data_IF_872563205386
#
_entry.id   IF_872563205386
#
_cell.length_a   1.000
_cell.length_b   1.000
_cell.length_c   1.000
_cell.angle_alpha   90.00
_cell.angle_beta   90.00
_cell.angle_gamma   90.00
#
_symmetry.space_group_name_H-M   'P 1'
#
loop_
_entity.id
_entity.type
_entity.pdbx_description
1 polymer ?
#
# COMPACT_ATOMS: atom_id res chain seq x y z
N UNK A 1 0.68 27.71 -31.42
CA UNK A 1 1.38 26.36 -30.71
C UNK A 1 0.68 25.57 -29.62
N UNK A 2 -0.35 25.30 -29.30
CA UNK A 2 -1.01 24.55 -27.95
C UNK A 2 -0.72 23.26 -27.70
N UNK A 3 0.16 22.02 -27.98
CA UNK A 3 0.06 21.02 -27.90
C UNK A 3 1.09 20.62 -26.92
N UNK A 4 2.06 21.43 -26.56
CA UNK A 4 2.76 21.16 -25.09
C UNK A 4 1.80 21.37 -23.53
N UNK A 5 1.09 21.80 -23.18
CA UNK A 5 0.01 21.55 -22.21
C UNK A 5 -0.65 19.93 -22.07
N UNK A 6 -0.99 19.93 -23.10
CA UNK A 6 -1.90 18.62 -23.13
C UNK A 6 -0.65 17.19 -22.75
N UNK A 7 0.51 17.01 -23.04
CA UNK A 7 1.44 16.36 -22.49
C UNK A 7 2.12 16.54 -21.30
N UNK A 8 2.42 17.67 -21.02
CA UNK A 8 2.16 18.01 -19.79
C UNK A 8 1.36 17.70 -18.19
N UNK A 9 0.16 17.81 -19.10
CA UNK A 9 -1.00 17.34 -18.28
C UNK A 9 -0.92 15.86 -18.12
N UNK A 10 -0.77 15.16 -19.06
CA UNK A 10 -0.32 13.73 -19.09
C UNK A 10 0.38 13.18 -18.28
N UNK A 11 1.77 13.64 -18.31
CA UNK A 11 3.05 13.38 -17.70
C UNK A 11 2.69 13.54 -16.43
N UNK A 12 2.26 14.57 -15.53
CA UNK A 12 1.72 14.86 -14.33
C UNK A 12 0.64 13.68 -13.90
N UNK A 13 -0.13 14.03 -14.57
CA UNK A 13 -1.26 12.18 -13.96
C UNK A 13 -0.41 11.07 -13.71
N UNK A 14 0.53 10.88 -15.02
CA UNK A 14 0.95 9.50 -15.24
C UNK A 14 2.12 9.68 -13.71
N UNK A 15 2.59 10.41 -13.44
CA UNK A 15 3.27 10.59 -12.18
C UNK A 15 3.11 10.54 -10.87
N UNK A 16 2.14 11.32 -10.84
CA UNK A 16 1.00 10.57 -9.83
C UNK A 16 0.79 9.64 -9.52
N UNK A 17 0.28 9.02 -10.80
CA UNK A 17 -0.28 7.54 -10.43
C UNK A 17 0.75 6.19 -10.34
N UNK A 18 2.13 6.51 -10.79
CA UNK A 18 3.23 6.27 -10.39
C UNK A 18 3.31 6.58 -8.75
N UNK A 19 3.38 7.67 -8.44
CA UNK A 19 3.67 8.17 -6.77
C UNK A 19 2.70 7.15 -6.11
N UNK A 20 1.37 6.88 -6.11
CA UNK A 20 0.70 6.53 -5.33
C UNK A 20 0.95 4.50 -5.52
N UNK A 21 1.45 4.15 -6.63
CA UNK A 21 1.99 2.93 -6.71
C UNK A 21 2.99 2.49 -5.69
N UNK A 22 4.17 3.68 -5.85
CA UNK A 22 5.45 3.13 -4.92
C UNK A 22 4.79 3.31 -3.47
N UNK A 23 3.51 4.30 -3.10
CA UNK A 23 3.38 4.48 -1.87
C UNK A 23 2.90 3.45 -1.21
N UNK A 24 2.18 2.48 -2.19
CA UNK A 24 1.45 1.56 -1.81
C UNK A 24 2.80 0.36 -1.75
N UNK A 25 3.12 0.18 -2.59
CA UNK A 25 4.26 -0.74 -2.39
C UNK A 25 5.07 -0.90 -1.00
N UNK A 26 5.96 0.69 -1.00
CA UNK A 26 6.56 1.23 0.39
C UNK A 26 6.01 0.36 2.02
N UNK A 27 4.58 0.68 1.46
CA UNK A 27 3.43 -0.06 2.89
C UNK A 27 3.92 -1.40 3.08
N UNK A 28 3.49 -2.02 1.64
CA UNK A 28 3.71 -3.23 1.96
C UNK A 28 5.00 -3.89 2.20
N UNK A 29 5.44 -3.37 1.94
CA UNK A 29 7.26 -3.45 2.58
C UNK A 29 7.78 -3.06 4.02
N UNK A 30 6.98 -2.18 4.59
CA UNK A 30 7.09 -1.79 5.63
C UNK A 30 6.35 -2.96 6.84
N UNK A 31 5.02 -3.57 6.39
CA UNK A 31 4.24 -4.91 6.62
C UNK A 31 5.30 -6.16 6.91
N UNK A 32 5.83 -6.23 5.65
CA UNK A 32 6.67 -7.50 5.32
C UNK A 32 7.85 -7.58 6.85
N UNK A 33 8.54 -6.35 6.83
CA UNK A 33 9.33 -5.73 7.30
C UNK A 33 8.70 -6.02 9.01
N UNK A 34 7.91 -5.81 9.30
CA UNK A 34 7.18 -5.89 10.79
C UNK A 34 6.91 -7.29 10.79
N UNK A 35 6.44 -7.89 9.81
CA UNK A 35 6.72 -9.94 9.91
C UNK A 35 7.80 -10.42 10.30
N UNK A 36 9.12 -9.76 9.41
CA UNK A 36 10.11 -10.14 9.49
C UNK A 36 10.71 -9.78 10.84
N UNK A 37 10.36 -9.16 11.66
CA UNK A 37 11.12 -8.55 12.70
C UNK A 37 10.21 -9.30 14.08
N UNK A 38 9.39 -10.10 13.50
CA UNK A 38 8.99 -11.22 14.47
C UNK A 38 9.79 -11.95 15.19
N UNK A 39 9.64 -12.82 14.01
CA UNK A 39 10.93 -14.15 13.89
C UNK A 39 11.97 -13.44 13.59
N UNK A 40 12.95 -13.00 13.47
CA UNK A 40 14.45 -12.63 12.40
C UNK A 40 15.37 -14.26 12.00
N UNK A 41 15.10 -14.70 13.14
CA UNK A 41 16.26 -16.42 13.04
C UNK A 41 15.73 -16.95 12.12
N UNK A 42 14.16 -17.33 12.01
CA UNK A 42 13.49 -17.78 10.73
C UNK A 42 13.52 -17.67 9.68
N UNK A 43 13.93 -16.01 9.12
CA UNK A 43 14.38 -15.38 7.52
C UNK A 43 16.01 -15.20 7.56
N UNK A 44 16.94 -15.96 8.91
CA UNK A 44 18.27 -15.49 8.65
C UNK A 44 18.66 -14.09 8.25
N UNK A 45 17.71 -13.36 9.43
CA UNK A 45 17.99 -11.58 9.22
C UNK A 45 18.63 -11.24 10.40
N UNK A 46 19.52 -10.36 10.30
CA UNK A 46 20.09 -9.67 11.31
C UNK A 46 19.89 -8.96 11.85
N UNK A 47 19.41 -7.98 13.23
CA UNK A 47 18.79 -7.14 13.69
C UNK A 47 19.37 -5.39 12.98
N UNK A 48 20.80 -5.50 13.02
CA UNK A 48 21.01 -4.85 11.99
C UNK A 48 20.47 -4.46 10.73
N UNK A 49 20.77 -5.64 10.37
CA UNK A 49 19.58 -5.40 8.73
C UNK A 49 18.11 -4.83 8.60
N UNK A 50 17.69 -5.40 9.71
CA UNK A 50 16.01 -5.23 10.10
C UNK A 50 15.86 -3.48 9.92
N UNK A 51 17.22 -2.85 10.92
CA UNK A 51 17.12 -1.45 10.96
C UNK A 51 17.22 -0.93 9.82
N UNK A 52 18.34 -1.38 9.35
CA UNK A 52 18.76 -0.55 7.53
C UNK A 52 17.49 -0.72 6.87
N UNK A 53 16.54 -1.70 6.66
CA UNK A 53 15.49 -1.88 5.77
C UNK A 53 14.53 -0.77 6.65
N UNK A 54 13.96 -0.80 7.95
CA UNK A 54 13.06 0.16 8.42
C UNK A 54 13.64 2.37 8.21
N UNK A 55 14.46 1.97 7.96
CA UNK A 55 15.22 3.50 7.86
C UNK A 55 15.00 3.61 6.24
N UNK A 56 15.01 2.70 5.56
CA UNK A 56 15.22 2.95 3.90
C UNK A 56 13.71 2.98 3.69
N UNK A 57 12.80 2.52 4.01
CA UNK A 57 11.18 1.87 4.08
C UNK A 57 10.82 3.96 4.26
N UNK A 58 11.25 4.25 5.66
CA UNK A 58 11.04 5.48 5.87
C UNK A 58 11.24 6.59 4.97
N UNK A 59 12.53 6.41 4.79
CA UNK A 59 13.02 7.36 3.59
C UNK A 59 12.37 7.36 2.16
N UNK A 60 12.16 6.26 1.86
CA UNK A 60 11.50 6.50 0.39
C UNK A 60 9.98 6.73 0.48
N UNK A 61 8.89 6.64 2.08
CA UNK A 61 8.14 7.14 2.01
C UNK A 61 8.06 8.61 1.86
N UNK A 62 9.22 9.33 2.87
CA UNK A 62 9.69 10.98 2.85
C UNK A 62 9.47 11.63 1.67
N UNK A 63 10.59 10.57 0.63
CA UNK A 63 10.71 10.96 -0.56
C UNK A 63 9.99 11.15 -1.90
N UNK A 64 8.61 10.23 -1.70
CA UNK A 64 7.75 10.12 -2.96
C UNK A 64 6.55 11.03 -2.43
N UNK A 65 6.04 11.25 -0.72
CA UNK A 65 5.50 12.31 -0.54
C UNK A 65 6.10 14.22 -0.37
N UNK A 66 7.43 14.20 -1.11
CA UNK A 66 7.60 15.17 -1.25
C UNK A 66 7.96 15.58 -2.73
N UNK A 67 7.71 13.96 -3.74
CA UNK A 67 7.78 14.19 -4.93
C UNK A 67 6.30 14.66 -5.18
N UNK A 68 5.53 13.63 -5.17
CA UNK A 68 3.89 14.32 -4.97
C UNK A 68 3.66 15.42 -4.75
N UNK A 69 3.87 15.82 -3.07
CA UNK A 69 3.83 17.21 -2.89
C UNK A 69 4.35 18.23 -4.43
N UNK A 70 5.52 18.38 -4.59
CA UNK A 70 6.06 19.00 -5.98
C UNK A 70 5.50 19.00 -6.79
N UNK A 71 4.80 17.71 -7.56
CA UNK A 71 4.16 17.29 -8.58
C UNK A 71 2.63 18.51 -8.38
N UNK A 72 1.94 18.57 -7.12
CA UNK A 72 0.77 19.30 -7.12
C UNK A 72 1.56 20.33 -6.87
N UNK A 73 1.99 21.17 -5.94
CA UNK A 73 2.22 22.37 -6.03
C UNK A 73 2.75 23.06 -7.03
N UNK A 74 3.62 22.49 -7.87
CA UNK A 74 4.48 23.30 -9.11
C UNK A 74 3.18 23.18 -10.19
N UNK A 75 1.77 23.04 -10.02
CA UNK A 75 0.53 23.56 -10.64
C UNK A 75 0.62 25.07 -10.10
N UNK A 76 0.87 25.35 -8.86
CA UNK A 76 0.44 26.45 -8.26
C UNK A 76 1.36 27.51 -8.67
N UNK A 77 2.78 27.29 -9.03
CA UNK A 77 3.63 28.24 -9.09
C UNK A 77 3.76 29.43 -9.97
N UNK A 78 2.40 28.77 -11.56
CA UNK A 78 2.76 29.69 -12.09
C UNK A 78 1.86 31.11 -12.27
N UNK A 79 1.01 30.71 -10.93
CA UNK A 79 -0.15 31.72 -10.91
C UNK A 79 -0.05 32.31 -9.34
N UNK A 80 0.99 32.84 -8.85
CA UNK A 80 1.15 33.55 -8.06
C UNK A 80 1.61 35.06 -8.15
N UNK A 81 1.47 35.64 -9.23
CA UNK A 81 2.20 36.90 -9.52
C UNK A 81 0.59 37.61 -9.84
N UNK A 82 -0.36 37.82 -9.38
CA UNK A 82 -1.21 38.64 -9.31
C UNK A 82 -2.33 39.06 -8.70
N UNK A 83 -1.60 39.24 -6.88
CA UNK A 83 -2.21 39.68 -5.59
C UNK A 83 -1.89 41.18 -5.46
N UNK A 84 -1.95 41.65 -6.32
CA UNK A 84 -1.52 42.98 -6.68
C UNK A 84 -2.63 44.32 -7.27
N UNK A 85 -3.64 43.39 -7.44
CA UNK A 85 -4.19 44.47 -8.73
C UNK A 85 -5.90 44.39 -7.85
N UNK A 86 -5.68 44.40 -6.55
CA UNK A 86 -7.30 45.18 -6.07
C UNK A 86 -6.97 46.46 -5.26
N UNK A 87 -5.90 46.76 -5.65
CA UNK A 87 -5.57 48.13 -5.11
C UNK A 87 -6.16 49.72 -6.35
N UNK A 88 -6.09 49.19 -7.53
CA UNK A 88 -5.96 50.23 -8.15
C UNK A 88 -7.40 50.36 -8.77
N UNK A 89 -8.20 49.83 -8.53
CA UNK A 89 -9.94 49.86 -8.84
C UNK A 89 -10.28 50.90 -8.47
N UNK A 90 -10.38 50.99 -7.02
CA UNK A 90 -10.77 52.37 -6.44
C UNK A 90 -10.93 54.04 -6.73
N UNK A 91 -9.61 54.79 -7.56
CA UNK A 91 -9.28 55.44 -8.18
C UNK A 91 -10.16 55.56 -9.63
N UNK A 92 -10.57 54.63 -10.41
CA UNK A 92 -11.25 54.91 -11.30
C UNK A 92 -12.80 55.57 -11.64
N UNK A 93 -13.41 55.51 -10.05
CA UNK A 93 -14.99 55.93 -9.64
C UNK A 93 -14.88 57.54 -9.19
N UNK A 94 -13.95 58.45 -10.13
CA UNK A 94 -13.83 59.58 -9.75
C UNK A 94 -14.82 60.75 -11.11
N UNK A 95 -15.69 60.59 -11.38
CA UNK A 95 -16.29 61.79 -12.29
C UNK A 95 -15.81 62.84 -12.32
N UNK A 96 -15.43 63.27 -13.64
CA UNK A 96 -15.86 64.81 -14.06
C UNK A 96 -17.16 64.78 -15.65
N UNK A 97 -17.85 65.44 -15.28
CA UNK A 97 -18.87 65.75 -16.07
C UNK A 97 -18.47 65.92 -17.73
N UNK A 98 -19.48 65.63 -18.88
CA UNK A 98 -19.94 66.73 -19.99
C UNK A 98 -19.75 66.05 -20.86
N UNK A 99 -20.74 66.20 -22.16
CA UNK A 99 -20.16 66.02 -23.47
C UNK A 99 -19.75 64.46 -24.11
N UNK A 100 -21.09 64.29 -24.97
CA UNK A 100 -20.95 63.18 -26.23
C UNK A 100 -21.63 62.04 -25.83
N UNK A 101 -22.80 62.00 -26.85
CA UNK A 101 -23.87 61.03 -27.17
C UNK A 101 -23.78 60.33 -28.33
N UNK A 102 -22.70 60.34 -28.62
CA UNK A 102 -22.16 59.37 -30.20
C UNK A 102 -21.50 58.41 -29.83
N UNK A 103 -21.23 58.44 -28.38
CA UNK A 103 -19.95 57.48 -28.18
C UNK A 103 -20.55 55.83 -27.52
N UNK A 104 -22.08 55.94 -26.92
CA UNK A 104 -22.70 54.61 -26.85
C UNK A 104 -22.58 53.51 -27.50
N UNK A 105 -22.87 53.85 -28.70
CA UNK A 105 -22.92 52.58 -29.63
C UNK A 105 -21.73 51.82 -29.98
N UNK A 106 -20.76 52.34 -30.02
CA UNK A 106 -19.48 51.71 -30.26
C UNK A 106 -18.69 50.78 -29.06
N UNK A 107 -19.16 51.43 -27.55
CA UNK A 107 -18.99 50.47 -26.48
C UNK A 107 -19.79 48.99 -26.06
N UNK A 108 -21.14 49.40 -26.59
CA UNK A 108 -22.30 48.92 -26.26
C UNK A 108 -21.82 47.03 -27.63
N UNK A 109 -21.59 47.73 -29.08
CA UNK A 109 -21.32 46.49 -29.47
C UNK A 109 -20.00 45.95 -29.33
N UNK A 110 -19.26 46.28 -28.63
CA UNK A 110 -17.78 45.77 -28.46
C UNK A 110 -17.86 44.89 -26.99
N UNK A 111 -18.98 45.28 -26.24
CA UNK A 111 -18.87 44.25 -25.28
C UNK A 111 -20.14 43.28 -25.11
N UNK A 112 -20.81 43.63 -26.59
CA UNK A 112 -21.57 42.06 -26.95
C UNK A 112 -20.55 41.06 -27.48
N UNK A 113 -19.55 41.75 -28.51
CA UNK A 113 -18.88 40.53 -28.94
C UNK A 113 -17.50 39.97 -28.08
N UNK A 114 -17.28 41.00 -26.91
CA UNK A 114 -16.42 40.25 -25.59
C UNK A 114 -17.38 39.03 -24.87
N UNK A 115 -18.70 39.55 -24.58
CA UNK A 115 -19.70 38.67 -23.99
C UNK A 115 -19.42 37.63 -24.91
N UNK A 116 -20.18 37.17 -25.98
CA UNK A 116 -19.98 36.19 -26.73
C UNK A 116 -18.89 35.46 -27.04
N UNK A 117 -18.08 35.53 -26.90
CA UNK A 117 -16.80 35.08 -26.92
C UNK A 117 -16.06 34.03 -25.19
N UNK A 118 -16.48 35.51 -24.60
CA UNK A 118 -16.42 34.60 -22.88
C UNK A 118 -17.51 33.16 -22.81
N UNK A 119 -19.00 33.87 -23.66
CA UNK A 119 -20.08 32.76 -23.61
C UNK A 119 -19.15 31.38 -24.03
N UNK A 120 -18.48 31.18 -25.72
CA UNK A 120 -18.48 30.37 -26.32
C UNK A 120 -17.48 29.74 -25.34
N UNK A 121 -16.60 30.35 -24.74
CA UNK A 121 -15.41 29.98 -23.80
C UNK A 121 -15.87 28.92 -22.51
N UNK A 122 -16.78 28.94 -22.17
CA UNK A 122 -17.10 28.87 -21.03
C UNK A 122 -17.74 27.48 -21.55
N UNK A 123 -18.73 27.21 -22.31
CA UNK A 123 -19.31 26.22 -23.17
C UNK A 123 -18.10 25.02 -23.30
N UNK A 124 -17.36 25.75 -24.13
CA UNK A 124 -16.23 24.85 -24.39
C UNK A 124 -15.29 24.09 -22.81
N UNK A 125 -15.14 24.63 -22.06
CA UNK A 125 -14.91 23.99 -20.59
C UNK A 125 -15.60 23.34 -19.94
N UNK A 126 -16.92 23.76 -20.00
CA UNK A 126 -18.07 22.77 -19.55
C UNK A 126 -18.25 22.03 -20.17
N UNK A 127 -18.14 21.14 -21.64
CA UNK A 127 -17.84 20.13 -22.32
C UNK A 127 -16.97 19.37 -22.01
N UNK A 128 -15.16 20.04 -21.89
CA UNK A 128 -14.11 19.33 -21.49
C UNK A 128 -14.27 18.59 -19.88
N UNK A 129 -15.38 19.40 -19.56
CA UNK A 129 -15.86 18.87 -17.60
C UNK A 129 -16.98 17.73 -17.97
N UNK A 130 -17.34 17.54 -18.50
CA UNK A 130 -18.42 16.68 -19.11
C UNK A 130 -17.97 15.55 -19.60
N UNK A 131 -17.17 15.26 -20.26
CA UNK A 131 -16.33 14.65 -21.23
C UNK A 131 -14.79 13.82 -19.97
N UNK A 132 -14.43 14.91 -18.95
CA UNK A 132 -13.86 14.42 -18.04
C UNK A 132 -14.83 13.27 -16.88
N UNK A 133 -15.86 14.11 -16.63
CA UNK A 133 -16.89 13.26 -16.15
C UNK A 133 -17.43 11.81 -16.62
N UNK A 134 -17.18 11.91 -17.72
CA UNK A 134 -17.88 10.24 -18.46
C UNK A 134 -16.59 9.36 -18.41
N UNK A 135 -15.54 9.98 -18.55
CA UNK A 135 -14.13 9.41 -18.13
C UNK A 135 -13.79 8.85 -16.47
N UNK A 136 -14.13 9.78 -15.90
CA UNK A 136 -14.96 9.21 -14.19
C UNK A 136 -15.70 8.42 -14.21
N UNK A 137 -16.75 8.65 -14.63
CA UNK A 137 -17.87 7.33 -14.73
C UNK A 137 -17.71 5.76 -14.60
N UNK A 138 -16.84 5.99 -15.88
CA UNK A 138 -16.16 4.46 -16.57
C UNK A 138 -15.04 4.14 -15.77
N UNK A 139 -14.10 5.30 -15.03
CA UNK A 139 -13.12 4.56 -14.02
C UNK A 139 -13.90 3.82 -12.80
N UNK A 140 -15.06 4.42 -12.00
CA UNK A 140 -15.76 4.42 -11.36
C UNK A 140 -16.52 2.77 -11.27
N UNK A 141 -17.17 2.53 -12.58
CA UNK A 141 -17.69 1.54 -12.75
C UNK A 141 -16.49 0.45 -12.78
N UNK A 142 -15.46 0.50 -13.77
CA UNK A 142 -14.07 -0.36 -13.62
C UNK A 142 -13.71 -0.50 -11.93
N UNK A 143 -14.01 0.35 -11.08
CA UNK A 143 -13.33 0.16 -10.07
C UNK A 143 -14.33 -0.90 -8.93
N UNK A 144 -16.05 -0.38 -9.24
CA UNK A 144 -16.69 -1.03 -8.59
C UNK A 144 -16.75 -3.14 -9.30
N UNK A 145 -16.34 -3.16 -10.30
CA UNK A 145 -16.06 -4.26 -10.83
C UNK A 145 -15.32 -5.39 -10.18
N UNK A 146 -13.90 -4.14 -9.69
CA UNK A 146 -12.81 -4.74 -9.16
C UNK A 146 -13.20 -5.05 -7.60
N UNK A 147 -13.65 -3.67 -6.87
CA UNK A 147 -14.16 -4.14 -5.54
C UNK A 147 -15.08 -5.66 -5.58
N UNK A 148 -16.18 -5.64 -6.32
CA UNK A 148 -16.52 -7.26 -6.02
C UNK A 148 -16.40 -8.31 -6.23
N UNK A 149 -15.12 -8.44 -7.47
CA UNK A 149 -14.35 -9.52 -7.90
C UNK A 149 -13.50 -9.76 -6.28
N UNK A 150 -12.75 -8.57 -5.75
CA UNK A 150 -12.17 -8.40 -4.56
C UNK A 150 -13.34 -9.01 -2.95
N UNK A 151 -14.20 -8.99 -3.25
CA UNK A 151 -15.34 -9.37 -2.43
C UNK A 151 -15.61 -11.12 -2.74
N UNK A 152 -15.90 -11.79 -3.52
CA UNK A 152 -15.79 -12.73 -4.00
C UNK A 152 -14.31 -13.62 -3.57
N UNK A 153 -13.25 -13.03 -3.89
CA UNK A 153 -12.06 -13.90 -3.33
C UNK A 153 -11.71 -13.57 -2.08
N UNK A 154 -12.13 -12.73 -1.08
CA UNK A 154 -12.19 -12.69 0.07
C UNK A 154 -13.10 -13.52 0.90
N UNK A 155 -14.40 -13.86 0.45
CA UNK A 155 -15.14 -15.14 0.78
C UNK A 155 -14.35 -15.94 0.52
N UNK A 156 -14.00 -16.39 -0.86
CA UNK A 156 -12.76 -17.96 -1.06
C UNK A 156 -12.47 -18.06 -0.24
N UNK A 157 -11.20 -16.98 0.32
CA UNK A 157 -9.97 -17.02 1.08
C UNK A 157 -10.37 -17.79 2.71
N UNK A 158 -11.65 -16.98 3.01
CA UNK A 158 -12.16 -17.15 4.51
C UNK A 158 -12.61 -18.69 4.67
N UNK A 159 -13.44 -19.63 3.28
CA UNK A 159 -13.15 -20.88 3.13
C UNK A 159 -12.16 -21.25 3.31
N UNK A 160 -11.14 -21.26 2.89
CA UNK A 160 -9.73 -21.84 2.70
C UNK A 160 -9.30 -21.46 4.07
N UNK A 161 -9.40 -20.68 4.46
CA UNK A 161 -8.83 -19.87 6.32
C UNK A 161 -9.35 -21.40 7.00
N UNK A 162 -10.73 -21.49 6.81
CA UNK A 162 -11.44 -22.27 7.86
C UNK A 162 -10.82 -23.98 7.37
N UNK A 163 -11.05 -24.13 6.20
CA UNK A 163 -10.22 -25.45 5.71
C UNK A 163 -8.77 -26.02 6.56
N UNK A 164 -8.02 -24.87 6.21
CA UNK A 164 -6.62 -25.15 6.88
C UNK A 164 -6.98 -24.62 8.16
N UNK A 165 -7.89 -24.42 9.16
CA UNK A 165 -8.01 -24.32 10.70
C UNK A 165 -8.35 -26.03 11.04
N UNK A 166 -9.29 -26.31 10.32
CA UNK A 166 -9.38 -27.87 10.30
C UNK A 166 -8.10 -28.66 10.07
N UNK A 167 -7.60 -28.44 9.36
CA UNK A 167 -6.90 -29.23 8.90
C UNK A 167 -5.55 -29.17 10.05
N UNK A 168 -5.52 -28.11 10.41
CA UNK A 168 -4.24 -27.64 11.24
C UNK A 168 -4.61 -28.49 12.75
N UNK A 169 -6.18 -29.03 12.90
CA UNK A 169 -6.91 -29.45 14.52
C UNK A 169 -6.03 -30.75 14.33
N UNK A 170 -6.73 -31.07 12.91
CA UNK A 170 -6.59 -32.25 12.38
C UNK A 170 -4.90 -32.83 13.05
N UNK A 171 -3.92 -32.18 12.22
CA UNK A 171 -2.55 -32.41 12.47
C UNK A 171 -2.03 -32.03 13.88
N UNK A 172 -2.80 -31.55 14.68
CA UNK A 172 -2.40 -31.34 16.12
C UNK A 172 -2.57 -32.22 16.91
N UNK A 173 -4.23 -33.02 16.82
CA UNK A 173 -4.26 -34.41 17.33
C UNK A 173 -3.29 -35.13 16.91
N UNK A 174 -2.87 -35.74 15.35
CA UNK A 174 -1.95 -36.52 15.58
C UNK A 174 -0.58 -36.49 15.98
N UNK A 175 -0.52 -35.14 16.13
CA UNK A 175 1.18 -34.46 16.76
C UNK A 175 0.89 -34.88 18.88
N UNK A 176 -0.33 -34.74 18.93
CA UNK A 176 -0.31 -35.05 20.31
C UNK A 176 -0.44 -36.94 20.42
N UNK A 177 -1.36 -37.48 19.27
CA UNK A 177 -0.76 -38.73 19.63
C UNK A 177 0.83 -39.40 19.78
N UNK A 178 1.73 -38.71 18.46
CA UNK A 178 2.50 -39.44 18.41
C UNK A 178 3.38 -38.80 19.16
N UNK A 179 3.29 -37.34 20.20
CA UNK A 179 3.77 -37.03 21.14
C UNK A 179 3.64 -38.21 22.72
N UNK A 180 2.41 -38.36 22.79
CA UNK A 180 1.71 -39.14 23.25
C UNK A 180 2.85 -40.96 23.67
N UNK A 181 2.62 -40.79 22.23
CA UNK A 181 3.63 -42.39 21.74
C UNK A 181 5.07 -42.23 21.89
N UNK A 182 5.56 -40.79 22.18
CA UNK A 182 7.14 -40.85 22.59
C UNK A 182 7.41 -40.98 23.87
N UNK A 183 6.33 -40.38 24.43
CA UNK A 183 6.53 -40.09 26.10
C UNK A 183 6.18 -41.63 26.51
N UNK A 184 5.72 -42.61 25.93
CA UNK A 184 5.22 -43.68 26.37
C UNK A 184 6.20 -44.69 25.82
N UNK A 185 6.81 -44.39 24.71
CA UNK A 185 8.54 -45.35 23.96
C UNK A 185 9.68 -45.08 25.41
N UNK A 186 9.29 -43.42 26.01
CA UNK A 186 10.41 -42.98 26.98
C UNK A 186 10.06 -43.71 27.85
N UNK A 187 9.22 -43.96 28.36
CA UNK A 187 8.28 -44.91 30.00
C UNK A 187 8.96 -46.24 29.81
N UNK A 188 8.51 -46.84 28.58
CA UNK A 188 9.09 -48.49 28.36
C UNK A 188 10.35 -48.36 28.25
N UNK A 189 11.03 -47.09 27.83
CA UNK A 189 12.97 -47.73 27.59
C UNK A 189 13.48 -47.56 29.24
N UNK A 190 12.50 -46.79 29.63
CA UNK A 190 12.78 -46.41 31.46
C UNK A 190 13.33 -47.35 32.02
N UNK A 191 14.13 -47.13 33.22
CA UNK A 191 14.58 -47.35 34.06
C UNK A 191 14.45 -48.94 34.27
N UNK A 192 13.19 -49.43 34.67
CA UNK A 192 13.54 -50.94 34.65
C UNK A 192 13.25 -51.92 33.98
N UNK A 193 13.57 -51.30 32.39
CA UNK A 193 14.08 -52.46 31.22
C UNK A 193 15.29 -52.44 31.72
N UNK A 194 16.12 -51.21 31.93
CA UNK A 194 17.74 -51.13 31.91
C UNK A 194 18.13 -52.06 32.98
N UNK A 195 17.85 -52.07 34.56
CA UNK A 195 17.43 -52.15 35.68
C UNK A 195 17.63 -53.80 35.42
N UNK A 196 16.51 -54.60 34.44
CA UNK A 196 16.62 -55.87 34.40
C UNK A 196 17.36 -56.32 33.46
N UNK A 197 17.77 -55.77 32.40
CA UNK A 197 19.25 -55.85 31.75
C UNK A 197 20.12 -56.11 32.72
N UNK A 198 20.39 -54.71 33.63
CA UNK A 198 21.82 -54.94 34.09
C UNK A 198 21.92 -56.51 35.09
N UNK A 199 20.77 -56.85 35.80
CA UNK A 199 21.18 -57.73 36.84
C UNK A 199 21.43 -58.88 35.96
N UNK A 200 20.52 -59.15 34.77
CA UNK A 200 20.89 -60.31 33.90
C UNK A 200 22.26 -60.61 33.72
N UNK A 201 23.19 -59.56 33.16
CA UNK A 201 24.29 -59.37 32.93
C UNK A 201 25.08 -59.56 33.86
N UNK A 202 24.92 -59.16 35.45
CA UNK A 202 25.59 -59.24 36.10
C UNK A 202 25.31 -60.82 36.46
N UNK A 203 24.32 -61.43 36.97
CA UNK A 203 23.85 -63.27 36.94
C UNK A 203 25.39 -63.64 35.77
N UNK A 204 24.91 -63.34 34.82
CA UNK A 204 26.00 -64.16 33.90
C UNK A 204 27.77 -63.99 34.14
N UNK A 205 27.58 -62.86 34.77
CA UNK A 205 29.21 -62.45 34.79
C UNK A 205 29.65 -63.78 36.59
N UNK A 206 28.62 -63.61 37.10
CA UNK A 206 29.17 -64.14 38.52
C UNK A 206 28.92 -65.53 37.85
N UNK A 207 28.20 -66.33 36.87
CA UNK A 207 28.40 -67.78 36.18
C UNK A 207 29.69 -67.22 35.47
N UNK A 208 30.17 -67.09 34.37
CA UNK A 208 31.58 -67.35 33.75
C UNK A 208 32.65 -67.19 35.19
N UNK A 209 32.51 -65.89 36.01
CA UNK A 209 33.47 -65.99 37.06
C UNK A 209 33.84 -67.11 37.48
N UNK A 210 32.45 -67.50 38.16
CA UNK A 210 32.60 -69.15 38.61
C UNK A 210 33.00 -70.37 37.84
N UNK A 211 32.98 -70.33 36.70
CA UNK A 211 33.20 -71.40 35.47
C UNK A 211 34.81 -71.42 35.42
N UNK A 212 35.04 -69.77 35.02
CA UNK A 212 36.47 -69.70 34.56
C UNK A 212 37.49 -70.15 35.95
N UNK A 213 36.88 -69.39 37.43
CA UNK A 213 38.17 -69.17 38.30
C UNK A 213 38.02 -70.93 38.95
N UNK A 214 36.72 -72.13 38.92
CA UNK A 214 36.84 -73.37 39.14
C UNK A 214 37.05 -74.58 37.98
N UNK A 215 37.35 -74.14 37.03
CA UNK A 215 37.88 -74.72 35.93
C UNK A 215 39.03 -74.57 35.48
#
# INVERSE_FOLDING_TARGET
MPSDSGNQLQITKELLASCESIEWQVDELDKTIAVAARDPSFYGITQVELDKRRRWTGNSRTQVGNVKKSVITGKGSNDTSTSGINGMRRELMRLPNSHQSDISNQYAQDNDDFISSESDQQLLLMRQQDDELDELSASVERIGGVGLTIHEELLSQEKIIDELGTEMDSTSNRLEFVQKKVDMVMKKAGAKGQIMMILFLFVLFVVLFVLVFFT
#
